data_IF_193525885472
#
_entry.id   IF_193525885472
#
_cell.length_a   1.000
_cell.length_b   1.000
_cell.length_c   1.000
_cell.angle_alpha   90.00
_cell.angle_beta   90.00
_cell.angle_gamma   90.00
#
_symmetry.space_group_name_H-M   'P 1'
#
loop_
_entity.id
_entity.type
_entity.pdbx_description
1 polymer ?
#
# COMPACT_ATOMS: atom_id res chain seq x y z
N UNK A 1 5.71 16.00 -10.65
CA UNK A 1 7.05 14.71 -10.08
C UNK A 1 6.70 14.97 -8.26
N UNK A 2 7.25 13.97 -7.92
CA UNK A 2 6.99 13.61 -6.79
C UNK A 2 8.41 13.61 -5.95
N UNK A 3 8.66 14.34 -4.95
CA UNK A 3 9.71 13.95 -3.92
C UNK A 3 9.66 14.07 -2.47
N UNK A 4 10.10 12.57 -1.44
CA UNK A 4 9.73 12.76 -0.66
C UNK A 4 10.58 13.25 0.16
N UNK A 5 9.65 14.11 1.45
CA UNK A 5 10.42 15.43 2.02
C UNK A 5 10.91 14.57 3.15
N UNK A 6 10.14 13.83 3.97
CA UNK A 6 10.23 12.64 5.52
C UNK A 6 9.65 11.55 4.72
N UNK A 7 10.85 10.21 4.72
CA UNK A 7 10.74 9.08 4.34
C UNK A 7 9.91 8.14 5.86
N UNK A 8 9.14 6.95 5.62
CA UNK A 8 8.59 6.35 6.55
C UNK A 8 9.55 5.32 7.03
N UNK A 9 9.49 5.54 8.29
CA UNK A 9 10.55 4.40 9.14
C UNK A 9 10.35 3.24 9.11
N UNK A 10 8.86 2.94 8.77
CA UNK A 10 8.25 1.74 9.08
C UNK A 10 7.31 0.83 7.55
N UNK A 11 7.87 -0.02 7.04
CA UNK A 11 7.08 -0.19 5.97
C UNK A 11 6.09 -1.61 6.08
N UNK A 12 6.39 -2.32 7.18
CA UNK A 12 5.84 -3.73 7.37
C UNK A 12 4.29 -3.35 7.91
N UNK A 13 3.47 -4.23 7.13
CA UNK A 13 2.11 -3.84 7.32
C UNK A 13 1.49 -4.50 8.72
N UNK A 14 2.19 -5.46 9.21
CA UNK A 14 1.95 -6.19 10.05
C UNK A 14 3.16 -6.17 11.64
N UNK A 15 2.80 -6.26 12.84
CA UNK A 15 4.02 -6.65 13.37
C UNK A 15 4.37 -7.72 13.21
N UNK A 16 5.28 -8.04 14.08
CA UNK A 16 5.87 -9.51 13.84
C UNK A 16 5.53 -10.51 14.92
N UNK A 17 5.00 -9.87 16.27
CA UNK A 17 4.11 -10.42 17.23
C UNK A 17 2.63 -10.84 16.43
N UNK A 18 1.93 -10.60 16.06
CA UNK A 18 0.74 -10.81 15.34
C UNK A 18 1.08 -12.20 13.97
N UNK A 19 2.05 -11.91 13.56
CA UNK A 19 2.56 -12.96 12.93
C UNK A 19 2.60 -14.56 13.14
N UNK A 20 3.47 -14.52 14.77
CA UNK A 20 3.92 -15.21 15.40
C UNK A 20 2.63 -16.20 15.94
N UNK A 21 1.57 -15.14 16.48
CA UNK A 21 0.33 -15.20 17.28
C UNK A 21 -0.69 -16.07 16.21
N UNK A 22 -0.41 -15.64 14.97
CA UNK A 22 -1.47 -16.19 13.63
C UNK A 22 -0.78 -17.63 13.16
N UNK A 23 0.74 -17.82 13.35
CA UNK A 23 1.37 -19.25 13.04
C UNK A 23 0.93 -20.05 14.64
N UNK A 24 0.99 -19.53 15.70
CA UNK A 24 1.12 -20.78 17.00
C UNK A 24 2.40 -20.97 17.55
N UNK A 25 3.54 -19.64 17.26
CA UNK A 25 4.80 -20.07 17.74
C UNK A 25 4.61 -19.39 18.74
N UNK A 26 5.52 -19.88 19.68
CA UNK A 26 5.34 -19.28 21.39
C UNK A 26 6.99 -18.96 21.41
N UNK A 27 7.69 -19.10 20.95
CA UNK A 27 9.47 -18.75 21.22
C UNK A 27 10.04 -17.97 19.72
N UNK A 28 10.72 -17.90 20.10
CA UNK A 28 11.47 -16.45 18.99
C UNK A 28 12.18 -16.84 18.34
N UNK A 29 12.86 -18.07 18.03
CA UNK A 29 13.76 -18.85 17.38
C UNK A 29 13.93 -18.42 16.03
N UNK A 30 12.81 -18.36 15.51
CA UNK A 30 12.96 -18.13 13.97
C UNK A 30 12.11 -16.72 13.84
N UNK A 31 12.12 -15.75 14.58
CA UNK A 31 12.10 -14.21 14.71
C UNK A 31 12.57 -13.34 12.95
N UNK A 32 13.79 -14.16 13.03
CA UNK A 32 14.99 -13.65 11.72
C UNK A 32 14.30 -13.94 10.39
N UNK A 33 13.88 -15.39 10.31
CA UNK A 33 13.41 -16.05 8.96
C UNK A 33 11.93 -15.21 9.14
N UNK A 34 11.22 -14.97 10.28
CA UNK A 34 9.48 -14.48 10.22
C UNK A 34 9.86 -12.86 9.39
N UNK A 35 10.82 -12.38 10.40
CA UNK A 35 11.38 -10.88 9.76
C UNK A 35 11.13 -11.19 7.96
N UNK A 36 12.44 -11.62 7.94
CA UNK A 36 12.53 -11.77 6.01
C UNK A 36 11.20 -11.64 5.46
N UNK A 37 10.50 -13.15 5.51
CA UNK A 37 8.88 -13.41 4.88
C UNK A 37 8.27 -11.95 5.12
N UNK A 38 8.15 -11.42 6.50
CA UNK A 38 7.17 -10.11 6.34
C UNK A 38 7.89 -8.60 5.28
N UNK A 39 9.09 -8.67 5.37
CA UNK A 39 9.48 -7.85 4.80
C UNK A 39 9.48 -8.14 3.24
N UNK A 40 9.43 -9.15 2.78
CA UNK A 40 9.27 -9.56 1.79
C UNK A 40 7.67 -9.73 1.32
N UNK A 41 7.18 -10.09 1.98
CA UNK A 41 5.46 -10.16 1.73
C UNK A 41 4.94 -8.71 1.92
N UNK A 42 5.05 -7.24 2.16
CA UNK A 42 4.47 -6.12 2.46
C UNK A 42 5.60 -5.44 1.22
N UNK A 43 6.38 -6.05 0.98
CA UNK A 43 7.00 -5.29 -0.51
C UNK A 43 6.16 -6.00 -1.71
N UNK A 44 5.98 -6.78 -1.71
CA UNK A 44 5.42 -8.02 -2.91
C UNK A 44 3.86 -6.99 -2.72
N UNK A 45 3.40 -6.87 -1.95
CA UNK A 45 2.02 -6.68 -1.65
C UNK A 45 2.10 -5.09 -1.89
N UNK A 46 3.17 -3.83 -1.76
CA UNK A 46 2.84 -2.66 -1.92
C UNK A 46 3.26 -2.65 -3.35
N UNK A 47 4.15 -3.24 -4.48
CA UNK A 47 4.10 -3.65 -5.46
C UNK A 47 3.20 -4.04 -6.55
N UNK A 48 2.46 -4.86 -6.09
CA UNK A 48 1.33 -5.62 -6.42
C UNK A 48 0.11 -4.48 -6.65
N UNK A 49 -0.32 -3.70 -5.60
CA UNK A 49 -1.00 -2.61 -5.75
C UNK A 49 -0.07 -1.22 -6.34
N UNK A 50 1.11 -0.78 -6.86
CA UNK A 50 1.39 -0.19 -6.97
C UNK A 50 1.31 1.74 -6.45
N UNK A 51 1.45 1.05 -4.75
CA UNK A 51 1.39 2.02 -4.09
C UNK A 51 2.70 1.79 -2.85
N UNK A 52 2.55 2.89 -2.24
CA UNK A 52 3.36 3.17 -1.01
C UNK A 52 2.34 3.41 0.06
N UNK A 53 2.14 2.34 1.16
CA UNK A 53 1.38 1.75 1.93
C UNK A 53 1.67 3.04 3.53
N UNK A 54 3.07 2.76 3.42
CA UNK A 54 3.57 3.88 4.94
C UNK A 54 3.12 4.95 4.84
N UNK A 55 3.17 5.94 5.89
CA UNK A 55 3.10 7.29 6.41
C UNK A 55 4.10 7.90 5.48
N UNK A 56 4.19 8.71 4.59
CA UNK A 56 5.36 9.89 4.64
C UNK A 56 4.54 11.29 4.01
N UNK A 57 6.14 12.35 4.54
CA UNK A 57 5.43 13.78 4.13
C UNK A 57 5.86 13.43 2.38
N UNK A 58 5.28 14.30 1.05
CA UNK A 58 5.75 14.51 0.44
C UNK A 58 5.40 15.64 -0.24
N UNK A 59 6.42 16.36 -1.36
CA UNK A 59 5.75 17.63 -2.28
C UNK A 59 5.87 17.17 -3.70
N UNK A 60 4.73 17.14 -4.15
CA UNK A 60 4.22 16.94 -5.41
C UNK A 60 4.26 17.95 -6.38
N UNK A 61 5.01 18.41 -7.27
CA UNK A 61 4.73 18.69 -8.17
C UNK A 61 3.99 18.51 -9.31
N UNK A 62 2.53 19.45 -9.41
CA UNK A 62 2.13 18.98 -11.14
C UNK A 62 2.16 20.49 -11.42
N UNK A 63 2.04 19.85 -13.03
CA UNK A 63 1.85 20.83 -14.21
C UNK A 63 1.03 20.43 -14.98
N UNK A 64 -0.11 20.97 -14.97
CA UNK A 64 -1.15 20.66 -15.48
C UNK A 64 -1.55 21.28 -17.16
N UNK A 65 -1.59 20.59 -18.02
CA UNK A 65 -2.18 20.99 -19.41
C UNK A 65 -2.83 21.53 -19.80
N UNK A 66 -3.98 21.53 -18.93
CA UNK A 66 -5.53 22.08 -19.19
C UNK A 66 -6.16 22.03 -17.69
N UNK A 67 -6.77 22.77 -17.20
CA UNK A 67 -7.66 23.27 -16.66
C UNK A 67 -8.39 21.66 -16.03
N UNK A 68 -8.35 21.53 -14.81
CA UNK A 68 -8.60 20.37 -14.37
C UNK A 68 -9.75 20.81 -13.06
N UNK A 69 -11.14 19.76 -13.07
CA UNK A 69 -11.98 19.96 -11.89
C UNK A 69 -11.35 19.76 -10.35
N UNK A 70 -10.59 18.77 -10.42
CA UNK A 70 -10.20 17.97 -9.18
C UNK A 70 -8.55 17.57 -9.67
N UNK A 71 -7.91 17.79 -8.82
CA UNK A 71 -6.42 17.43 -8.42
C UNK A 71 -5.87 15.97 -8.23
N UNK A 72 -5.36 15.54 -8.68
CA UNK A 72 -5.34 13.78 -8.44
C UNK A 72 -3.98 13.90 -7.63
N UNK A 73 -3.78 13.42 -6.12
CA UNK A 73 -2.64 13.37 -5.48
C UNK A 73 -1.97 11.71 -6.07
N UNK A 74 -0.42 11.39 -6.14
CA UNK A 74 -0.13 10.14 -6.06
C UNK A 74 -0.33 9.57 -5.11
N UNK A 75 -0.26 10.23 -4.11
CA UNK A 75 0.18 8.86 -2.47
C UNK A 75 -0.96 9.42 -2.24
N UNK A 76 -1.82 8.83 -1.26
CA UNK A 76 -3.03 8.63 -0.68
C UNK A 76 -3.30 7.11 0.52
N UNK A 77 -3.78 7.01 1.79
CA UNK A 77 -5.01 8.18 1.84
C UNK A 77 -4.04 9.36 2.10
N UNK A 78 -3.97 10.85 2.16
CA UNK A 78 -4.03 11.90 2.66
C UNK A 78 -4.12 12.37 4.09
N UNK A 79 -3.33 12.24 4.91
CA UNK A 79 -3.55 12.50 6.13
C UNK A 79 -3.48 13.91 6.04
N UNK A 80 -2.50 15.10 6.35
CA UNK A 80 -2.54 16.57 6.07
C UNK A 80 -1.94 16.95 5.05
N UNK A 81 -3.07 18.01 4.30
CA UNK A 81 -2.45 18.94 3.79
C UNK A 81 -1.26 20.32 4.08
N UNK A 82 -0.30 20.27 4.20
CA UNK A 82 0.47 21.26 4.72
C UNK A 82 0.61 22.60 3.77
N UNK A 83 0.94 22.52 2.60
CA UNK A 83 0.68 23.50 1.73
C UNK A 83 0.41 22.87 0.49
N UNK A 84 -0.53 23.94 -0.61
CA UNK A 84 -0.70 24.14 -2.33
C UNK A 84 -0.14 25.37 -2.31
N UNK A 85 0.66 25.29 -3.52
CA UNK A 85 0.73 26.58 -4.13
C UNK A 85 0.92 26.88 -5.30
N UNK A 86 -0.20 27.43 -6.27
CA UNK A 86 -0.51 27.85 -6.87
C UNK A 86 0.04 29.07 -7.51
N UNK A 87 0.65 28.56 -8.92
CA UNK A 87 1.81 29.96 -9.40
C UNK A 87 2.22 30.65 -8.61
N UNK A 88 2.84 29.76 -7.68
CA UNK A 88 3.98 30.88 -6.17
C UNK A 88 2.97 31.35 -5.15
N UNK A 89 1.30 31.19 -5.15
CA UNK A 89 0.53 32.00 -4.11
C UNK A 89 0.23 30.94 -3.55
N UNK A 90 0.68 30.57 -2.51
CA UNK A 90 -0.03 29.82 -1.43
C UNK A 90 -1.20 29.86 -0.87
N UNK A 91 -2.71 29.09 -0.83
CA UNK A 91 -3.89 29.17 -1.22
C UNK A 91 -4.02 28.68 0.38
N UNK A 92 -5.40 29.45 0.33
CA UNK A 92 -5.74 28.73 2.56
C UNK A 92 -6.63 27.81 1.99
N UNK A 93 -6.73 27.56 3.23
CA UNK A 93 -7.42 25.93 3.66
C UNK A 93 -9.06 26.23 3.25
N UNK A 94 -9.77 27.64 3.23
CA UNK A 94 -10.87 27.77 2.25
C UNK A 94 -10.64 27.61 1.35
N UNK A 95 -9.91 27.46 0.84
CA UNK A 95 -9.49 28.03 -0.95
C UNK A 95 -9.83 26.56 -1.68
N UNK A 96 -9.12 25.39 -0.96
CA UNK A 96 -9.91 23.99 -1.33
C UNK A 96 -9.99 22.75 -0.07
N UNK A 97 -10.94 21.72 -0.89
CA UNK A 97 -11.50 20.40 -0.23
C UNK A 97 -10.42 19.12 -0.62
N UNK A 98 -10.51 18.40 0.15
CA UNK A 98 -9.75 17.28 0.00
C UNK A 98 -10.54 15.78 0.31
N UNK A 99 -10.90 14.92 -0.89
CA UNK A 99 -11.35 13.86 -0.44
C UNK A 99 -9.97 13.14 0.30
N UNK A 100 -9.55 13.01 1.02
CA UNK A 100 -8.50 12.14 1.81
C UNK A 100 -8.37 10.65 1.73
N UNK A 101 -9.46 10.10 1.43
CA UNK A 101 -9.32 8.48 1.26
C UNK A 101 -9.17 8.32 -0.29
N UNK A 102 -9.23 9.29 -1.32
CA UNK A 102 -9.06 8.86 -2.94
C UNK A 102 -7.68 9.74 -3.04
N UNK A 103 -7.33 10.90 -1.87
CA UNK A 103 -6.09 11.88 -2.82
C UNK A 103 -6.59 12.43 -3.56
N UNK A 104 -7.55 13.25 -3.62
CA UNK A 104 -8.41 14.46 -4.61
C UNK A 104 -8.68 15.49 -3.63
N UNK A 105 -8.10 16.81 -4.56
CA UNK A 105 -8.03 18.08 -4.00
C UNK A 105 -9.04 18.85 -5.16
N UNK A 106 -10.29 19.09 -4.62
CA UNK A 106 -11.25 20.22 -4.97
C UNK A 106 -10.56 21.52 -5.14
N UNK A 107 -10.89 22.54 -5.92
CA UNK A 107 -10.54 24.46 -5.73
C UNK A 107 -11.51 24.63 -5.62
N UNK A 108 -11.52 25.70 -4.23
CA UNK A 108 -12.83 26.66 -4.46
C UNK A 108 -12.69 28.17 -4.66
N UNK A 109 -14.14 28.69 -4.60
CA UNK A 109 -13.44 30.44 -4.75
C UNK A 109 -14.81 30.62 -4.66
N UNK A 110 -14.95 31.20 -3.51
CA UNK A 110 -15.91 32.00 -2.53
C UNK A 110 -17.31 30.34 -2.29
N UNK A 111 -16.56 29.65 -1.33
CA UNK A 111 -17.27 28.34 -1.16
C UNK A 111 -17.91 27.64 -2.17
N UNK A 112 -17.15 27.47 -3.41
CA UNK A 112 -17.99 27.09 -4.99
C UNK A 112 -16.91 26.29 -5.40
N UNK A 113 -16.56 24.97 -6.18
CA UNK A 113 -16.08 24.22 -6.44
C UNK A 113 -15.47 24.82 -7.91
N UNK A 114 -13.73 25.24 -8.25
CA UNK A 114 -13.72 25.37 -9.53
C UNK A 114 -12.60 25.20 -9.94
N UNK A 115 -12.16 25.27 -11.04
CA UNK A 115 -11.29 24.48 -12.24
C UNK A 115 -10.35 25.00 -11.75
N UNK A 116 -9.03 23.79 -11.40
CA UNK A 116 -7.49 24.21 -11.53
C UNK A 116 -7.24 24.78 -12.66
N UNK A 117 -6.46 25.90 -12.56
CA UNK A 117 -5.67 26.81 -13.87
C UNK A 117 -4.65 25.51 -14.49
N UNK A 118 -4.65 25.85 -15.12
CA UNK A 118 -3.69 24.69 -16.27
C UNK A 118 -2.00 25.56 -16.03
N UNK A 119 -1.75 25.75 -15.11
CA UNK A 119 -0.26 26.04 -14.05
C UNK A 119 0.00 25.06 -13.36
N UNK A 120 1.83 25.53 -12.53
CA UNK A 120 1.80 24.91 -12.17
C UNK A 120 1.40 24.41 -10.43
N UNK A 121 1.01 23.88 -9.79
CA UNK A 121 0.74 23.30 -8.43
C UNK A 121 1.98 22.78 -8.30
N UNK A 122 2.14 23.41 -6.59
CA UNK A 122 3.09 22.31 -5.98
C UNK A 122 1.85 21.88 -4.29
N UNK A 123 1.87 20.73 -3.91
CA UNK A 123 1.18 20.51 -3.18
C UNK A 123 2.05 19.19 -2.21
N UNK A 124 2.01 19.71 -1.08
CA UNK A 124 3.19 19.17 0.29
C UNK A 124 2.06 18.87 1.44
N UNK A 125 2.26 17.39 1.51
CA UNK A 125 0.90 16.82 2.30
C UNK A 125 1.93 15.50 3.20
N UNK A 126 1.23 15.16 4.13
CA UNK A 126 1.43 13.65 4.69
C UNK A 126 0.76 12.64 3.60
N UNK A 127 0.50 11.40 3.41
CA UNK A 127 -0.06 10.61 3.13
C UNK A 127 0.43 9.04 2.85
N UNK A 128 -0.29 8.22 3.57
CA UNK A 128 -0.30 6.70 4.31
C UNK A 128 -0.94 6.12 5.16
N UNK A 129 -0.61 4.82 5.44
CA UNK A 129 -1.12 4.71 7.19
C UNK A 129 -0.04 4.67 7.97
N UNK A 130 -0.19 4.89 9.21
CA UNK A 130 1.14 5.10 10.39
C UNK A 130 1.22 3.18 10.76
N UNK A 131 2.35 2.84 9.73
CA UNK A 131 2.01 1.49 10.02
C UNK A 131 2.56 0.98 10.82
N UNK A 132 2.60 0.03 11.45
CA UNK A 132 1.73 -1.31 11.31
C UNK A 132 -0.07 -0.77 12.03
N UNK A 133 0.33 0.09 12.82
CA UNK A 133 -1.04 0.09 13.89
C UNK A 133 -2.23 0.67 12.68
N UNK A 134 -2.09 1.60 11.67
CA UNK A 134 -3.33 2.03 11.14
C UNK A 134 -3.53 1.21 9.86
N UNK A 135 -2.74 0.09 9.37
CA UNK A 135 -3.16 -0.75 8.59
C UNK A 135 -4.51 -1.15 8.43
N UNK A 136 -4.92 -1.22 6.93
CA UNK A 136 -6.37 -1.49 6.72
C UNK A 136 -6.15 -3.14 7.07
N UNK A 137 -7.58 -4.25 8.13
CA UNK A 137 -7.23 -5.32 8.15
C UNK A 137 -7.15 -5.99 6.90
N UNK A 138 -7.28 -5.77 5.70
CA UNK A 138 -7.23 -6.39 4.73
C UNK A 138 -6.37 -6.33 3.89
N UNK A 139 -5.04 -5.71 4.59
CA UNK A 139 -3.34 -5.48 3.76
C UNK A 139 -3.12 -6.45 4.99
N UNK A 140 -3.29 -6.06 6.72
CA UNK A 140 -2.87 -7.06 7.23
C UNK A 140 -3.22 -8.72 7.31
N UNK A 141 -4.31 -9.12 6.49
CA UNK A 141 -4.51 -10.34 6.94
C UNK A 141 -3.76 -10.66 5.23
N UNK A 142 -3.87 -10.20 4.37
CA UNK A 142 -3.10 -10.50 2.52
C UNK A 142 -1.65 -10.88 3.37
N UNK A 143 -0.86 -9.95 4.07
CA UNK A 143 0.32 -9.52 4.58
C UNK A 143 0.45 -11.31 5.17
N UNK A 144 -0.49 -11.70 6.30
CA UNK A 144 -1.05 -12.72 7.19
C UNK A 144 -0.59 -14.39 5.92
N UNK A 145 -1.33 -13.82 5.14
CA UNK A 145 -1.69 -15.24 4.78
C UNK A 145 -0.39 -15.53 3.49
N UNK A 146 0.20 -14.01 2.91
CA UNK A 146 1.12 -14.12 2.28
C UNK A 146 2.30 -14.98 3.41
N UNK A 147 2.68 -14.50 4.40
CA UNK A 147 4.05 -15.12 5.06
C UNK A 147 3.78 -16.07 5.42
N UNK A 148 2.51 -16.89 5.91
CA UNK A 148 2.37 -18.77 6.00
C UNK A 148 2.31 -19.26 4.66
N UNK A 149 2.36 -18.86 3.74
CA UNK A 149 2.37 -19.31 2.61
C UNK A 149 4.06 -19.69 1.93
N UNK A 150 4.38 -18.35 2.39
CA UNK A 150 6.41 -18.59 2.14
C UNK A 150 6.80 -19.10 3.33
N UNK A 151 6.20 -19.39 4.42
CA UNK A 151 6.44 -20.03 5.69
C UNK A 151 6.70 -21.59 5.46
N UNK A 152 5.21 -21.99 5.06
CA UNK A 152 4.86 -23.32 4.19
C UNK A 152 6.01 -23.73 3.30
N UNK A 153 6.03 -23.17 2.52
CA UNK A 153 7.17 -23.03 0.98
C UNK A 153 8.36 -23.44 1.80
N UNK A 154 9.37 -23.00 2.91
CA UNK A 154 10.62 -22.60 2.91
C UNK A 154 10.72 -24.03 2.84
N UNK A 155 10.07 -24.58 3.73
CA UNK A 155 10.10 -26.30 4.29
C UNK A 155 10.01 -27.48 3.32
N UNK A 156 9.46 -26.88 1.99
CA UNK A 156 9.00 -28.11 0.93
C UNK A 156 10.15 -28.11 0.38
N UNK A 157 10.68 -29.22 -0.68
CA UNK A 157 10.99 -29.11 -2.00
C UNK A 157 10.23 -28.45 -3.29
N UNK A 158 10.82 -27.70 -3.89
CA UNK A 158 10.34 -26.84 -4.76
C UNK A 158 9.99 -27.58 -6.39
N UNK A 159 10.48 -28.31 -6.05
CA UNK A 159 10.69 -29.55 -7.77
C UNK A 159 9.33 -30.72 -7.43
N UNK A 160 8.82 -30.69 -6.19
CA UNK A 160 7.96 -31.16 -6.32
C UNK A 160 6.48 -31.15 -6.42
N UNK A 161 5.97 -31.90 -7.75
CA UNK A 161 4.61 -31.51 -8.00
C UNK A 161 2.98 -31.59 -7.76
N UNK A 162 3.70 -32.75 -7.37
CA UNK A 162 2.33 -34.14 -6.54
C UNK A 162 2.95 -35.33 -5.61
N UNK A 163 2.32 -35.63 -5.07
CA UNK A 163 2.47 -36.64 -4.04
C UNK A 163 1.84 -37.36 -3.71
N UNK A 164 1.58 -38.52 -3.87
CA UNK A 164 0.90 -39.99 -3.49
C UNK A 164 1.97 -40.45 -2.78
N UNK A 165 0.77 -40.85 -1.42
CA UNK A 165 1.40 -42.34 -0.54
C UNK A 165 -0.12 -43.34 -0.56
N UNK A 166 0.77 -44.22 -0.70
CA UNK A 166 -0.48 -45.69 -0.21
C UNK A 166 -1.83 -45.56 -0.63
N UNK A 167 -2.37 -44.83 -2.06
CA UNK A 167 -3.75 -45.08 -2.32
C UNK A 167 -4.70 -44.22 -1.52
N UNK A 168 -4.47 -43.40 -0.50
CA UNK A 168 -5.47 -43.18 0.58
C UNK A 168 -4.98 -41.55 0.70
N UNK A 169 -3.80 -41.15 0.23
CA UNK A 169 -4.34 -39.32 0.15
C UNK A 169 -3.32 -39.15 -1.29
N UNK A 170 -3.52 -38.46 -2.06
CA UNK A 170 -3.12 -37.25 -3.05
C UNK A 170 -3.34 -36.23 -2.14
N UNK A 171 -1.98 -35.74 -2.65
CA UNK A 171 -1.64 -34.19 -2.15
C UNK A 171 -0.88 -33.14 -4.07
N UNK A 172 -2.10 -32.06 -4.38
CA UNK A 172 -1.88 -31.31 -5.21
C UNK A 172 -1.81 -30.13 -4.83
N UNK A 173 -0.54 -29.31 -5.44
CA UNK A 173 -0.05 -28.09 -5.00
C UNK A 173 -0.11 -27.02 -6.00
N UNK A 174 -0.84 -26.10 -6.05
CA UNK A 174 -1.13 -25.20 -6.91
C UNK A 174 0.26 -24.63 -7.30
N UNK A 175 0.59 -24.66 -8.57
CA UNK A 175 1.36 -23.84 -8.89
C UNK A 175 0.49 -23.37 -10.06
N UNK A 176 0.48 -21.92 -9.85
CA UNK A 176 -0.52 -20.91 -10.29
C UNK A 176 -0.11 -20.46 -11.90
N UNK A 177 -0.71 -20.52 -12.60
CA UNK A 177 -0.26 -20.26 -13.95
C UNK A 177 -0.48 -18.29 -13.74
N UNK A 178 0.99 -17.74 -13.92
CA UNK A 178 1.70 -16.72 -14.36
C UNK A 178 1.28 -15.38 -13.19
N UNK A 179 0.87 -16.46 -12.25
CA UNK A 179 0.36 -15.19 -10.71
C UNK A 179 1.08 -15.86 -9.67
N UNK A 180 1.86 -13.97 -9.31
CA UNK A 180 3.06 -14.73 -8.22
C UNK A 180 2.18 -14.51 -7.59
N UNK A 181 0.81 -14.52 -6.79
CA UNK A 181 0.02 -14.34 -5.29
C UNK A 181 -1.05 -15.20 -5.24
N UNK A 182 -1.40 -15.70 -4.36
CA UNK A 182 -2.42 -16.85 -4.30
C UNK A 182 -3.70 -15.21 -4.36
N UNK A 183 -4.66 -16.35 -4.93
CA UNK A 183 -6.54 -15.87 -5.55
C UNK A 183 -6.93 -15.13 -4.19
N UNK A 184 -6.82 -15.76 -3.06
CA UNK A 184 -7.85 -15.44 -1.58
C UNK A 184 -6.70 -13.72 -1.62
N UNK A 185 -5.88 -13.86 -1.48
CA UNK A 185 -4.68 -12.37 -0.94
C UNK A 185 -5.11 -11.50 -2.46
N UNK A 186 -5.10 -11.77 -3.77
CA UNK A 186 -5.14 -11.08 -5.08
C UNK A 186 -6.78 -10.40 -4.32
N UNK A 187 -7.48 -11.46 -3.90
CA UNK A 187 -9.23 -10.87 -3.76
C UNK A 187 -9.31 -9.45 -2.65
N UNK A 188 -8.38 -9.82 -1.35
CA UNK A 188 -8.39 -8.66 -0.47
C UNK A 188 -7.50 -7.52 -1.13
N UNK A 189 -6.68 -7.30 -1.83
CA UNK A 189 -5.48 -6.62 -2.97
C UNK A 189 -6.63 -5.95 -3.42
N UNK A 190 -7.53 -6.26 -4.31
CA UNK A 190 -8.49 -5.49 -5.42
C UNK A 190 -8.79 -4.48 -5.45
N UNK A 191 -9.23 -3.73 -4.14
CA UNK A 191 -9.96 -2.13 -3.93
C UNK A 191 -8.22 -1.79 -3.36
N UNK A 192 -6.99 -1.66 -3.31
CA UNK A 192 -6.55 -1.00 -2.85
C UNK A 192 -5.62 -0.68 -3.91
N UNK A 193 -5.40 -1.87 -5.35
CA UNK A 193 -4.77 -1.12 -6.28
C UNK A 193 -5.07 -0.08 -6.95
N UNK A 194 -4.08 0.65 -7.70
CA UNK A 194 -4.01 1.79 -8.25
C UNK A 194 -3.94 1.55 -9.68
N UNK A 195 -5.32 1.61 -10.59
CA UNK A 195 -5.00 1.67 -12.02
C UNK A 195 -4.30 2.49 -12.35
N UNK A 196 -3.63 1.69 -13.38
CA UNK A 196 -2.46 2.75 -14.45
C UNK A 196 -3.52 3.98 -15.28
#
# INVERSE_FOLDING_TARGET
MLTVTTAATKFNLVDLGVIRAAMGIVDQSEDEALQGFLDRASDVIARHCRRVFALETVAEQLRLDKCREELILARYPVGEIASIVEHDVILATSDYETDKAKGLVTRLYGDRPCWWPAQKIVVTYSAGYDLPQDAPAALQQACIQLVKAYYMAADRDPMVRSESVDAISTASYFAGRDEHLPPDVLALLKQFRKLK
#
